data_IF_988429992172
#
_entry.id   IF_988429992172
#
_cell.length_a   1.000
_cell.length_b   1.000
_cell.length_c   1.000
_cell.angle_alpha   90.00
_cell.angle_beta   90.00
_cell.angle_gamma   90.00
#
_symmetry.space_group_name_H-M   'P 1'
#
loop_
_entity.id
_entity.type
_entity.pdbx_description
1 polymer ?
#
# COMPACT_ATOMS: atom_id res chain seq x y z
N UNK A 1 -46.46 25.98 4.48
CA UNK A 1 -46.15 26.68 3.50
C UNK A 1 -44.35 27.41 4.38
N UNK A 2 -43.61 26.54 3.92
CA UNK A 2 -42.49 26.43 4.49
C UNK A 2 -41.76 27.60 5.59
N UNK A 3 -40.82 26.67 6.40
CA UNK A 3 -39.38 26.47 6.74
C UNK A 3 -38.90 28.09 7.44
N UNK A 4 -38.33 28.27 8.44
CA UNK A 4 -36.88 27.14 8.56
C UNK A 4 -36.78 27.22 10.17
N UNK A 5 -36.32 26.07 10.32
CA UNK A 5 -35.20 25.60 11.46
C UNK A 5 -33.64 26.11 11.41
N UNK A 6 -33.87 26.81 12.52
CA UNK A 6 -32.56 27.41 12.73
C UNK A 6 -31.98 25.93 13.77
N UNK A 7 -31.22 25.03 13.12
CA UNK A 7 -30.44 23.74 13.56
C UNK A 7 -29.20 24.41 14.31
N UNK A 8 -29.71 24.28 15.40
CA UNK A 8 -27.46 24.52 16.23
C UNK A 8 -26.52 23.62 15.52
N UNK A 9 -25.26 24.16 15.15
CA UNK A 9 -24.31 23.70 14.63
C UNK A 9 -23.96 22.61 15.34
N UNK A 10 -23.92 20.76 14.78
CA UNK A 10 -23.36 20.33 15.54
C UNK A 10 -21.85 20.74 15.61
N UNK A 11 -21.35 19.62 17.04
CA UNK A 11 -19.99 20.15 16.95
C UNK A 11 -19.04 19.44 16.06
N UNK A 12 -18.33 19.98 15.49
CA UNK A 12 -17.07 19.56 14.40
C UNK A 12 -16.03 18.66 15.24
N UNK A 13 -16.79 17.13 14.48
CA UNK A 13 -15.63 15.84 14.63
C UNK A 13 -14.68 16.30 15.03
N UNK A 14 -13.72 15.56 15.60
CA UNK A 14 -11.76 16.05 15.77
C UNK A 14 -11.46 14.88 13.80
N UNK A 15 -10.84 15.60 12.91
CA UNK A 15 -10.44 15.36 12.00
C UNK A 15 -9.63 13.96 12.40
N UNK A 16 -9.72 12.71 12.07
CA UNK A 16 -8.69 11.66 12.40
C UNK A 16 -7.53 11.66 11.87
N UNK A 17 -6.30 11.65 12.42
CA UNK A 17 -4.80 11.72 11.87
C UNK A 17 -5.08 10.99 10.47
N UNK A 18 -4.83 11.28 9.04
CA UNK A 18 -4.42 10.73 7.86
C UNK A 18 -3.88 9.42 8.22
N UNK A 19 -4.99 8.36 8.20
CA UNK A 19 -4.37 7.13 8.41
C UNK A 19 -3.06 6.98 7.77
N UNK A 20 -1.89 6.60 8.75
CA UNK A 20 -0.57 6.59 8.40
C UNK A 20 -0.67 5.65 7.03
N UNK A 21 -0.05 6.12 6.08
CA UNK A 21 0.26 5.14 5.02
C UNK A 21 0.43 3.79 5.07
N UNK A 22 -0.72 2.49 5.33
CA UNK A 22 -0.09 1.49 5.73
C UNK A 22 1.27 1.32 5.33
N UNK A 23 2.57 1.26 5.98
CA UNK A 23 3.36 0.95 5.02
C UNK A 23 3.10 -0.42 4.07
N UNK A 24 3.44 -0.72 2.95
CA UNK A 24 2.67 -1.36 1.63
C UNK A 24 4.04 -2.39 2.17
N UNK A 25 2.81 -3.41 2.63
CA UNK A 25 4.12 -5.14 2.41
C UNK A 25 4.67 -5.12 1.76
N UNK A 26 4.89 -4.67 0.36
CA UNK A 26 5.71 -4.59 -0.34
C UNK A 26 6.25 -3.48 -0.88
N UNK A 27 7.40 -3.71 -0.98
CA UNK A 27 8.72 -2.44 -2.04
C UNK A 27 9.12 -2.83 -3.22
N UNK A 28 9.50 -1.89 -3.85
CA UNK A 28 10.12 -1.89 -4.96
C UNK A 28 11.36 -3.11 -5.29
N UNK A 29 12.00 -2.95 -4.24
CA UNK A 29 13.11 -4.01 -4.07
C UNK A 29 14.77 -3.02 -4.58
N UNK A 30 15.29 -4.14 -5.04
CA UNK A 30 16.18 -3.80 -5.81
C UNK A 30 17.02 -4.64 -7.19
N UNK A 31 17.57 -4.34 -8.54
CA UNK A 31 17.45 -4.91 -9.62
C UNK A 31 18.40 -6.13 -9.49
N UNK A 32 19.45 -6.23 -8.24
CA UNK A 32 20.21 -7.26 -8.09
C UNK A 32 20.14 -7.55 -7.00
N UNK A 33 21.17 -8.64 -6.47
CA UNK A 33 21.63 -9.97 -7.26
C UNK A 33 20.29 -10.25 -7.49
N UNK A 34 20.28 -11.41 -8.55
CA UNK A 34 19.44 -12.12 -9.25
C UNK A 34 18.97 -13.03 -8.60
N UNK A 35 17.14 -13.48 -8.50
CA UNK A 35 16.82 -14.66 -7.45
C UNK A 35 16.36 -13.98 -6.59
N UNK A 36 16.29 -14.86 -5.33
CA UNK A 36 15.53 -14.65 -4.02
C UNK A 36 16.77 -14.72 -3.24
N UNK A 37 16.97 -13.22 -2.42
CA UNK A 37 17.65 -12.65 -1.30
C UNK A 37 17.06 -12.70 0.16
N UNK A 38 16.84 -12.98 0.61
CA UNK A 38 16.74 -12.62 2.44
C UNK A 38 17.80 -11.56 3.35
N UNK A 39 17.32 -10.54 3.49
CA UNK A 39 17.74 -9.71 3.80
C UNK A 39 17.76 -9.44 5.79
N UNK A 40 16.38 -10.64 6.34
CA UNK A 40 15.73 -10.52 7.38
C UNK A 40 14.72 -9.56 8.24
N UNK A 41 14.44 -8.60 7.11
CA UNK A 41 13.10 -8.32 7.52
C UNK A 41 12.21 -8.78 5.96
N UNK A 42 12.76 -9.01 4.82
CA UNK A 42 12.08 -9.61 4.23
C UNK A 42 12.33 -10.59 2.83
N UNK A 43 12.00 -10.38 1.87
CA UNK A 43 12.86 -11.38 0.73
C UNK A 43 12.55 -10.13 -1.00
N UNK A 44 13.45 -10.30 -1.01
CA UNK A 44 13.91 -9.35 -2.68
C UNK A 44 14.08 -10.23 -3.69
N UNK A 45 13.00 -10.34 -4.74
CA UNK A 45 12.77 -11.11 -5.61
C UNK A 45 13.69 -10.00 -6.98
N UNK A 46 14.55 -10.53 -7.63
CA UNK A 46 15.29 -9.97 -9.01
C UNK A 46 15.02 -10.88 -10.16
N UNK A 47 14.67 -10.36 -10.99
CA UNK A 47 14.75 -11.84 -12.23
C UNK A 47 15.58 -10.90 -13.68
N UNK A 48 15.77 -11.66 -14.35
CA UNK A 48 15.62 -10.78 -15.92
C UNK A 48 14.79 -11.39 -16.81
N UNK A 49 14.40 -10.80 -17.43
CA UNK A 49 13.49 -11.75 -19.14
C UNK A 49 13.77 -10.26 -20.21
N UNK A 50 14.61 -10.72 -21.40
CA UNK A 50 14.53 -9.97 -22.59
C UNK A 50 13.10 -9.73 -23.00
N UNK A 51 12.23 -10.78 -23.00
CA UNK A 51 10.88 -10.62 -23.67
C UNK A 51 9.63 -10.74 -22.97
N UNK A 52 9.61 -10.93 -21.60
CA UNK A 52 8.32 -10.77 -20.86
C UNK A 52 7.51 -9.56 -20.68
N UNK A 53 6.39 -9.66 -21.05
CA UNK A 53 5.48 -8.31 -21.02
C UNK A 53 4.81 -8.24 -19.56
N UNK A 54 4.18 -9.16 -19.04
CA UNK A 54 3.88 -9.54 -17.51
C UNK A 54 4.92 -10.90 -16.71
N UNK A 55 5.21 -10.37 -15.63
CA UNK A 55 5.52 -11.31 -14.50
C UNK A 55 5.11 -11.83 -13.45
N UNK A 56 4.82 -12.78 -12.77
CA UNK A 56 4.10 -13.04 -11.63
C UNK A 56 4.70 -13.90 -10.39
N UNK A 57 4.93 -13.42 -9.00
CA UNK A 57 5.17 -14.39 -8.05
C UNK A 57 3.90 -15.36 -7.78
N UNK A 58 4.31 -16.55 -7.36
CA UNK A 58 3.33 -17.07 -6.94
C UNK A 58 4.15 -17.79 -5.68
N UNK A 59 3.59 -17.46 -4.39
CA UNK A 59 3.99 -17.79 -3.32
C UNK A 59 2.87 -19.22 -2.67
N UNK A 60 3.82 -20.64 -2.57
CA UNK A 60 2.57 -21.62 -1.74
C UNK A 60 3.06 -21.87 -0.14
N UNK A 61 2.20 -22.07 0.47
CA UNK A 61 2.22 -22.81 1.95
C UNK A 61 1.92 -24.46 2.07
#
# INVERSE_FOLDING_TARGET
MNMELTSKPAPETPAAPPLARRASRISEGQPFPLGATWDGLGVNFALFSAHATKVELCLFG
#
